data_IF_454655895954
#
_entry.id   IF_454655895954
#
_cell.length_a   1.000
_cell.length_b   1.000
_cell.length_c   1.000
_cell.angle_alpha   90.00
_cell.angle_beta   90.00
_cell.angle_gamma   90.00
#
_symmetry.space_group_name_H-M   'P 1'
#
loop_
_entity.id
_entity.type
_entity.pdbx_description
1 polymer ?
#
# COMPACT_ATOMS: atom_id res chain seq x y z
N UNK A 1 9.52 -15.54 -18.46
CA UNK A 1 9.96 -14.01 -18.98
C UNK A 1 8.34 -13.89 -19.35
N UNK A 2 7.87 -12.43 -17.94
CA UNK A 2 6.17 -12.49 -17.95
C UNK A 2 5.34 -11.95 -18.41
N UNK A 3 6.10 -11.78 -20.02
CA UNK A 3 5.66 -10.99 -21.17
C UNK A 3 5.94 -9.60 -21.59
N UNK A 4 6.03 -9.18 -20.01
CA UNK A 4 6.50 -7.48 -19.58
C UNK A 4 7.79 -6.82 -20.56
N UNK A 5 7.58 -5.53 -21.81
CA UNK A 5 8.68 -5.03 -22.05
C UNK A 5 9.58 -4.50 -20.99
N UNK A 6 10.77 -4.20 -21.62
CA UNK A 6 12.04 -3.68 -20.92
C UNK A 6 11.42 -2.13 -20.46
N UNK A 7 11.00 -1.37 -21.20
CA UNK A 7 9.98 -0.09 -21.55
C UNK A 7 8.91 -0.29 -20.18
N UNK A 8 8.37 -1.17 -20.19
CA UNK A 8 7.02 -1.59 -19.33
C UNK A 8 7.45 -1.35 -17.34
N UNK A 9 8.47 -2.51 -17.98
CA UNK A 9 9.39 -2.37 -16.69
C UNK A 9 9.64 -1.52 -16.06
N UNK A 10 10.58 -0.55 -16.47
CA UNK A 10 11.07 1.08 -16.21
C UNK A 10 10.13 1.68 -15.64
N UNK A 11 8.67 1.90 -16.94
CA UNK A 11 7.51 2.47 -16.32
C UNK A 11 6.93 1.83 -15.18
N UNK A 12 6.88 0.61 -14.78
CA UNK A 12 6.04 0.64 -13.47
C UNK A 12 7.35 0.51 -12.29
N UNK A 13 8.45 0.62 -11.96
CA UNK A 13 9.60 0.51 -11.38
C UNK A 13 9.19 2.07 -11.02
N UNK A 14 9.46 3.21 -12.37
CA UNK A 14 9.41 4.74 -12.17
C UNK A 14 7.87 4.92 -11.01
N UNK A 15 7.02 4.18 -11.80
CA UNK A 15 5.73 4.55 -10.43
C UNK A 15 5.47 4.35 -9.35
N UNK A 16 6.20 3.29 -8.81
CA UNK A 16 6.55 2.38 -7.66
C UNK A 16 7.34 4.02 -6.64
N UNK A 17 8.06 3.84 -7.07
CA UNK A 17 9.19 4.68 -6.43
C UNK A 17 8.54 6.03 -5.98
N UNK A 18 8.20 6.69 -6.94
CA UNK A 18 7.34 8.15 -7.05
C UNK A 18 6.30 7.69 -6.14
N UNK A 19 5.43 6.57 -6.00
CA UNK A 19 4.19 6.29 -4.77
C UNK A 19 4.97 5.96 -3.38
N UNK A 20 6.19 5.62 -3.43
CA UNK A 20 7.04 5.12 -2.37
C UNK A 20 7.27 6.53 -1.65
N UNK A 21 7.82 7.74 -2.20
CA UNK A 21 8.47 8.93 -1.87
C UNK A 21 7.06 9.45 -1.44
N UNK A 22 6.35 9.57 -2.09
CA UNK A 22 4.55 10.19 -1.86
C UNK A 22 3.97 9.30 -0.67
N UNK A 23 4.07 8.28 -0.33
CA UNK A 23 3.60 7.61 0.96
C UNK A 23 4.70 7.90 2.08
N UNK A 24 5.46 8.20 1.79
CA UNK A 24 7.07 7.74 2.53
C UNK A 24 6.45 9.65 3.68
N UNK A 25 6.14 10.92 3.01
CA UNK A 25 5.81 12.06 3.33
C UNK A 25 4.55 12.36 3.81
N UNK A 26 3.32 11.43 3.87
CA UNK A 26 2.47 11.20 4.15
C UNK A 26 2.54 10.42 5.82
N UNK A 27 3.66 9.22 5.25
CA UNK A 27 3.39 9.01 6.42
C UNK A 27 4.30 9.39 7.96
N UNK A 28 5.12 10.23 7.27
CA UNK A 28 5.65 11.24 8.55
C UNK A 28 5.02 12.36 9.09
N UNK A 29 3.82 12.66 8.01
CA UNK A 29 3.17 13.85 8.41
C UNK A 29 1.95 13.34 9.49
N UNK A 30 1.35 11.99 8.97
CA UNK A 30 0.26 11.27 9.78
C UNK A 30 1.25 10.62 11.56
N UNK A 31 2.19 10.64 11.30
CA UNK A 31 2.94 10.50 12.65
C UNK A 31 3.45 11.70 13.75
N UNK A 32 3.91 12.86 12.72
CA UNK A 32 4.07 13.86 13.82
C UNK A 32 3.13 14.72 14.23
N UNK A 33 2.05 14.43 13.74
CA UNK A 33 0.91 15.21 14.16
C UNK A 33 1.32 15.59 15.61
N UNK A 34 0.58 16.61 16.46
CA UNK A 34 0.19 16.83 17.96
C UNK A 34 -0.54 15.56 18.23
N UNK A 35 -0.11 14.26 19.51
CA UNK A 35 -1.06 13.91 19.92
C UNK A 35 -1.64 14.84 20.70
N UNK A 36 -2.93 15.05 20.64
CA UNK A 36 -4.05 15.74 21.22
C UNK A 36 -3.53 15.58 22.40
N UNK A 37 -2.70 16.31 23.46
CA UNK A 37 -2.29 15.94 25.16
C UNK A 37 -3.77 16.20 25.81
N UNK A 38 -4.19 14.58 26.43
CA UNK A 38 -5.10 14.82 27.48
C UNK A 38 -4.75 15.53 28.36
N UNK A 39 -5.14 17.17 28.15
CA UNK A 39 -5.14 18.43 28.83
C UNK A 39 -6.39 18.33 29.28
N UNK A 40 -6.48 18.93 30.62
CA UNK A 40 -7.55 18.89 31.71
C UNK A 40 -8.72 19.59 31.04
N UNK A 41 -9.36 19.02 30.17
CA UNK A 41 -10.50 19.33 29.34
C UNK A 41 -11.92 18.74 29.34
N UNK A 42 -13.15 19.34 29.82
CA UNK A 42 -14.60 18.84 29.57
C UNK A 42 -14.30 17.06 29.14
N UNK A 43 -15.19 16.58 30.05
CA UNK A 43 -15.82 14.47 29.54
C UNK A 43 -15.79 15.03 28.13
N UNK A 44 -16.69 15.77 27.29
CA UNK A 44 -17.22 15.86 26.39
C UNK A 44 -15.78 16.25 25.36
N UNK A 45 -15.47 16.94 25.92
CA UNK A 45 -13.78 17.31 24.67
C UNK A 45 -12.76 15.88 24.85
N UNK A 46 -12.50 15.72 26.24
CA UNK A 46 -12.08 14.63 26.26
C UNK A 46 -12.23 13.41 24.97
N UNK A 47 -13.84 13.04 25.21
CA UNK A 47 -14.38 11.94 24.28
C UNK A 47 -14.27 12.48 22.65
N UNK A 48 -14.36 13.59 22.57
CA UNK A 48 -14.11 13.76 21.27
C UNK A 48 -12.08 14.05 20.79
N UNK A 49 -11.39 14.37 22.07
CA UNK A 49 -9.73 13.91 21.55
C UNK A 49 -9.48 12.78 21.44
N UNK A 50 -10.11 11.86 21.97
CA UNK A 50 -9.92 10.24 21.92
C UNK A 50 -10.19 9.92 20.44
N UNK A 51 -11.60 10.32 19.91
CA UNK A 51 -12.14 9.74 18.66
C UNK A 51 -11.46 10.00 17.33
N UNK A 52 -10.71 11.53 17.84
CA UNK A 52 -9.89 12.04 16.67
C UNK A 52 -8.22 11.22 16.49
N UNK A 53 -7.88 11.11 18.06
CA UNK A 53 -6.90 10.08 18.11
C UNK A 53 -6.46 9.02 17.60
N UNK A 54 -7.92 8.40 17.78
CA UNK A 54 -8.36 7.17 17.02
C UNK A 54 -8.51 6.96 15.52
N UNK A 55 -9.06 7.99 14.93
CA UNK A 55 -9.01 8.21 13.40
C UNK A 55 -7.51 8.61 12.53
N UNK A 56 -6.50 9.23 13.20
CA UNK A 56 -5.33 9.57 12.73
C UNK A 56 -4.75 8.06 13.40
N UNK A 57 -4.41 7.39 14.12
CA UNK A 57 -3.75 6.21 14.36
C UNK A 57 -4.58 4.88 13.09
N UNK A 58 -5.52 5.09 12.93
CA UNK A 58 -6.05 4.27 12.17
C UNK A 58 -5.91 4.40 10.33
N UNK A 59 -5.79 6.07 10.22
CA UNK A 59 -5.40 6.75 8.72
C UNK A 59 -3.89 6.36 9.12
N UNK A 60 -2.78 6.12 9.99
CA UNK A 60 -1.48 5.95 9.73
C UNK A 60 -1.39 4.55 9.84
N UNK A 61 -2.24 3.76 10.59
CA UNK A 61 -1.53 2.12 9.91
C UNK A 61 -2.48 1.88 8.35
N UNK A 62 -3.46 2.84 7.93
CA UNK A 62 -3.56 2.61 6.46
C UNK A 62 -2.49 2.33 5.59
N UNK A 63 -1.93 3.75 5.89
CA UNK A 63 -0.58 4.65 4.83
C UNK A 63 0.82 3.30 5.30
N UNK A 64 1.12 3.02 6.15
CA UNK A 64 2.03 1.63 6.48
C UNK A 64 1.41 0.69 6.00
N UNK A 65 0.54 0.35 5.51
CA UNK A 65 -0.05 -1.31 5.03
C UNK A 65 0.25 -0.65 3.38
N UNK A 66 0.01 0.15 2.90
CA UNK A 66 0.43 0.99 1.42
C UNK A 66 1.95 0.78 1.22
N UNK A 67 2.45 1.60 2.37
CA UNK A 67 3.72 1.52 1.87
C UNK A 67 4.69 0.34 2.04
N UNK A 68 3.98 -0.65 2.75
CA UNK A 68 4.64 -2.07 3.04
C UNK A 68 4.13 -2.80 1.47
N UNK A 69 3.26 -2.69 0.91
CA UNK A 69 2.82 -3.22 -0.27
C UNK A 69 3.68 -2.39 -1.47
N UNK A 70 3.91 -1.55 -1.78
CA UNK A 70 4.71 -0.68 -2.46
C UNK A 70 6.47 -1.03 -2.20
N UNK A 71 6.83 -1.02 -1.02
CA UNK A 71 8.44 -1.73 -0.82
C UNK A 71 8.48 -3.39 -1.33
N UNK A 72 7.28 -4.08 -0.70
CA UNK A 72 7.09 -5.74 -1.19
C UNK A 72 7.30 -5.60 -2.68
N UNK A 73 6.77 -4.67 -3.53
CA UNK A 73 6.55 -4.64 -5.09
C UNK A 73 7.83 -4.11 -5.40
N UNK A 74 8.80 -2.77 -4.92
CA UNK A 74 10.09 -2.75 -5.06
C UNK A 74 11.22 -3.74 -4.77
N UNK A 75 10.86 -4.47 -4.20
CA UNK A 75 11.87 -5.73 -3.58
C UNK A 75 11.67 -6.92 -4.61
N UNK A 76 10.72 -7.20 -5.12
CA UNK A 76 10.75 -7.97 -6.22
C UNK A 76 10.95 -7.76 -7.79
N UNK A 77 11.61 -6.65 -8.04
CA UNK A 77 12.79 -5.97 -8.74
C UNK A 77 13.76 -6.61 -8.81
N UNK A 78 14.31 -6.57 -7.54
CA UNK A 78 15.88 -7.00 -7.10
C UNK A 78 15.96 -8.35 -7.41
N UNK A 79 14.66 -9.07 -6.99
CA UNK A 79 14.82 -10.58 -7.51
C UNK A 79 14.61 -11.14 -8.77
N UNK A 80 14.19 -10.10 -9.76
CA UNK A 80 13.66 -10.46 -11.01
C UNK A 80 12.04 -11.53 -10.84
N UNK A 81 11.52 -11.38 -9.54
CA UNK A 81 10.22 -12.38 -9.75
C UNK A 81 8.98 -10.96 -10.22
N UNK A 82 9.38 -9.77 -10.54
CA UNK A 82 8.18 -8.64 -10.65
C UNK A 82 7.29 -9.12 -11.67
N UNK A 83 6.40 -9.26 -11.81
CA UNK A 83 4.69 -9.12 -12.32
C UNK A 83 4.44 -10.69 -11.92
N UNK A 84 5.27 -11.83 -11.25
CA UNK A 84 4.45 -12.68 -10.92
C UNK A 84 3.47 -13.28 -9.76
N UNK A 85 2.56 -13.93 -10.17
CA UNK A 85 1.26 -14.08 -9.06
C UNK A 85 2.08 -14.65 -8.14
N UNK A 86 2.01 -14.31 -6.59
CA UNK A 86 2.24 -15.16 -5.55
C UNK A 86 1.44 -16.23 -5.22
N UNK A 87 0.70 -16.63 -5.49
CA UNK A 87 -0.27 -17.67 -5.14
C UNK A 87 -0.24 -19.06 -5.89
N UNK A 88 0.01 -18.79 -7.91
CA UNK A 88 0.15 -19.67 -8.69
C UNK A 88 1.06 -19.67 -9.26
N UNK A 89 2.20 -18.27 -9.60
CA UNK A 89 3.06 -18.49 -10.34
C UNK A 89 3.09 -17.80 -11.57
N UNK A 90 2.02 -17.55 -11.61
CA UNK A 90 1.87 -16.94 -12.97
C UNK A 90 1.47 -15.78 -13.20
N UNK A 91 1.78 -15.36 -14.45
CA UNK A 91 1.93 -13.78 -14.92
C UNK A 91 0.93 -12.84 -14.64
N UNK A 92 1.04 -11.58 -13.79
CA UNK A 92 0.18 -11.12 -13.63
C UNK A 92 -0.01 -10.13 -14.72
N UNK A 93 -1.16 -10.12 -15.77
CA UNK A 93 -1.27 -9.37 -16.89
C UNK A 93 -1.21 -7.75 -16.65
N UNK A 94 -0.11 -6.79 -17.64
CA UNK A 94 0.27 -5.38 -17.70
C UNK A 94 -1.21 -4.90 -17.64
N UNK A 95 -1.99 -4.78 -17.95
CA UNK A 95 -3.71 -4.23 -17.91
C UNK A 95 -3.51 -3.82 -16.22
N UNK A 96 -3.31 -4.92 -15.55
CA UNK A 96 -3.53 -5.05 -14.02
C UNK A 96 -2.47 -4.33 -13.17
N UNK A 97 -1.52 -4.68 -13.42
CA UNK A 97 0.36 -4.01 -13.10
C UNK A 97 0.20 -2.18 -13.25
N UNK A 98 -0.37 -2.25 -14.85
CA UNK A 98 -0.70 -0.57 -14.91
C UNK A 98 -1.81 0.08 -14.05
N UNK A 99 -2.63 -0.20 -13.98
CA UNK A 99 -3.50 -0.05 -12.41
C UNK A 99 -2.99 0.15 -11.17
N UNK A 100 -2.54 -1.12 -10.80
CA UNK A 100 -2.34 -1.04 -9.60
C UNK A 100 -0.36 -2.23 -9.44
N UNK A 101 0.57 -1.02 -9.74
CA UNK A 101 1.69 -1.63 -9.66
C UNK A 101 2.44 -1.99 -8.65
N UNK A 102 1.49 -2.01 -7.02
CA UNK A 102 2.34 -3.05 -6.26
C UNK A 102 1.33 -4.60 -6.25
N UNK A 103 0.35 -5.36 -7.12
CA UNK A 103 -0.33 -6.13 -6.79
C UNK A 103 0.33 -7.32 -7.36
N UNK A 104 0.13 -8.11 -6.36
CA UNK A 104 0.93 -9.54 -5.71
C UNK A 104 -0.34 -10.41 -6.23
N UNK A 105 -1.12 -10.41 -6.64
CA UNK A 105 -1.93 -11.30 -6.90
C UNK A 105 -2.39 -11.89 -8.85
N UNK A 106 -2.25 -12.74 -9.47
CA UNK A 106 -3.15 -12.59 -10.90
C UNK A 106 -4.60 -12.34 -10.71
N UNK A 107 -5.53 -11.87 -11.65
CA UNK A 107 -6.69 -12.08 -11.68
C UNK A 107 -7.40 -12.76 -11.05
N UNK A 108 -7.30 -14.35 -11.52
CA UNK A 108 -7.96 -15.71 -10.71
C UNK A 108 -7.86 -15.37 -9.54
N UNK A 109 -6.71 -15.64 -8.93
CA UNK A 109 -6.40 -15.30 -7.72
C UNK A 109 -7.12 -14.23 -6.87
N UNK A 110 -6.55 -13.34 -6.63
CA UNK A 110 -7.57 -12.07 -6.86
C UNK A 110 -9.25 -12.88 -6.30
N UNK A 111 -9.77 -13.30 -7.73
CA UNK A 111 -11.18 -13.36 -7.34
C UNK A 111 -11.62 -14.43 -6.55
N UNK A 112 -10.30 -15.43 -6.45
CA UNK A 112 -10.85 -16.55 -5.52
C UNK A 112 -10.47 -15.95 -3.94
N UNK A 113 -9.93 -15.24 -3.99
CA UNK A 113 -9.56 -14.66 -2.42
C UNK A 113 -10.74 -13.99 -1.96
N UNK A 114 -11.20 -13.12 -2.76
CA UNK A 114 -12.46 -12.11 -2.60
C UNK A 114 -13.82 -13.21 -2.63
N UNK A 115 -14.03 -14.00 -3.17
CA UNK A 115 -14.66 -15.21 -3.23
C UNK A 115 -14.71 -16.18 -1.65
N UNK A 116 -13.99 -16.37 -0.98
CA UNK A 116 -14.05 -16.77 0.03
C UNK A 116 -13.76 -16.13 1.59
N UNK A 117 -13.78 -14.53 1.16
CA UNK A 117 -13.55 -13.36 2.28
C UNK A 117 -14.87 -13.06 1.78
N UNK A 118 -16.25 -13.27 0.97
CA UNK A 118 -17.86 -13.00 1.44
C UNK A 118 -18.48 -14.58 2.17
#
# INVERSE_FOLDING_TARGET
MNGLTQTQLEALHAALEQRRHMLLDQVALATAGPAVEEVETSPADSASNRTMNQLQQETAGHLLTQLRAIKHALAKFDDDSYGSCENCGNDIGYSRLHARPEATLCIACQTRSEQRQR
#
